data_IF_643471068080
#
_entry.id   IF_643471068080
#
_cell.length_a   1.000
_cell.length_b   1.000
_cell.length_c   1.000
_cell.angle_alpha   90.00
_cell.angle_beta   90.00
_cell.angle_gamma   90.00
#
_symmetry.space_group_name_H-M   'P 1'
#
loop_
_entity.id
_entity.type
_entity.pdbx_description
1 polymer ?
#
# COMPACT_ATOMS: atom_id res chain seq x y z
N UNK A 1 -0.59 -29.56 -21.38
CA UNK A 1 -1.30 -28.07 -20.92
C UNK A 1 -0.70 -27.29 -20.17
N UNK A 2 -0.58 -26.21 -21.20
CA UNK A 2 0.17 -24.87 -20.71
C UNK A 2 -0.34 -23.98 -19.97
N UNK A 3 -1.14 -23.99 -18.83
CA UNK A 3 -1.65 -22.87 -18.16
C UNK A 3 -1.27 -21.68 -18.12
N UNK A 4 -1.96 -20.60 -18.73
CA UNK A 4 -0.96 -19.19 -19.16
C UNK A 4 -1.17 -18.33 -17.99
N UNK A 5 -0.31 -18.65 -17.34
CA UNK A 5 0.15 -17.79 -15.74
C UNK A 5 -0.73 -15.89 -16.30
N UNK A 6 -1.20 -15.22 -16.99
CA UNK A 6 -1.60 -13.90 -17.25
C UNK A 6 -2.33 -13.82 -17.04
N UNK A 7 -3.81 -14.60 -16.74
CA UNK A 7 -5.03 -14.64 -16.84
C UNK A 7 -6.12 -14.71 -15.45
N UNK A 8 -5.15 -15.73 -14.40
CA UNK A 8 -5.26 -15.96 -13.22
C UNK A 8 -5.15 -14.54 -12.41
N UNK A 9 -3.99 -13.67 -12.71
CA UNK A 9 -3.46 -12.16 -12.14
C UNK A 9 -4.42 -11.22 -12.29
N UNK A 10 -5.27 -11.51 -13.28
CA UNK A 10 -6.26 -10.42 -13.91
C UNK A 10 -7.72 -10.11 -13.63
N UNK A 11 -8.05 -11.42 -13.31
CA UNK A 11 -9.53 -11.47 -12.80
C UNK A 11 -9.09 -11.77 -10.93
N UNK A 12 -8.13 -12.24 -10.84
CA UNK A 12 -8.06 -12.19 -9.41
C UNK A 12 -7.61 -10.71 -8.61
N UNK A 13 -7.35 -9.95 -9.79
CA UNK A 13 -7.41 -8.09 -9.31
C UNK A 13 -8.76 -7.43 -9.18
N UNK A 14 -9.15 -7.96 -10.40
CA UNK A 14 -10.72 -7.80 -10.58
C UNK A 14 -11.61 -7.92 -9.24
N UNK A 15 -11.25 -9.12 -8.87
CA UNK A 15 -11.92 -9.90 -7.72
C UNK A 15 -11.61 -9.04 -6.42
N UNK A 16 -10.65 -8.44 -6.09
CA UNK A 16 -10.10 -7.71 -5.04
C UNK A 16 -10.98 -6.50 -5.43
N UNK A 17 -10.82 -5.64 -6.53
CA UNK A 17 -11.34 -4.35 -6.56
C UNK A 17 -12.85 -4.85 -6.38
N UNK A 18 -13.66 -5.70 -6.67
CA UNK A 18 -14.87 -5.74 -6.39
C UNK A 18 -15.27 -5.99 -5.13
N UNK A 19 -14.45 -6.33 -3.96
CA UNK A 19 -14.77 -6.40 -2.83
C UNK A 19 -14.66 -5.56 -2.05
N UNK A 20 -13.76 -4.84 -2.66
CA UNK A 20 -13.29 -3.36 -1.77
C UNK A 20 -14.23 -2.66 -2.10
N UNK A 21 -14.61 -2.48 -3.44
CA UNK A 21 -16.06 -1.64 -3.69
C UNK A 21 -17.25 -1.82 -2.47
N UNK A 22 -17.60 -3.06 -2.25
CA UNK A 22 -18.91 -3.73 -1.47
C UNK A 22 -18.15 -3.11 -0.19
N UNK A 23 -17.10 -3.23 0.41
CA UNK A 23 -16.68 -2.76 1.72
C UNK A 23 -16.85 -1.71 1.76
N UNK A 24 -16.44 -0.55 0.42
CA UNK A 24 -16.30 0.90 0.53
C UNK A 24 -17.90 1.29 0.95
N UNK A 25 -18.90 0.61 0.78
CA UNK A 25 -20.53 1.17 0.45
C UNK A 25 -20.92 0.32 2.47
N UNK A 26 -20.28 -0.11 3.02
CA UNK A 26 -20.84 -0.21 4.27
C UNK A 26 -21.09 0.51 5.17
N UNK A 27 -21.86 0.79 5.67
CA UNK A 27 -22.36 2.18 6.72
C UNK A 27 -21.59 1.36 8.37
N UNK A 28 -21.52 3.01 8.79
CA UNK A 28 -21.38 2.91 10.26
C UNK A 28 -21.76 3.94 11.19
N UNK A 29 -21.58 3.55 12.51
CA UNK A 29 -22.08 4.24 13.01
C UNK A 29 -20.83 5.59 13.93
N UNK A 30 -21.36 6.96 13.94
CA UNK A 30 -20.22 7.81 14.64
C UNK A 30 -20.50 8.69 15.37
N UNK A 31 -20.53 8.33 16.55
CA UNK A 31 -21.78 9.60 17.46
C UNK A 31 -23.29 9.45 16.92
N UNK A 32 -23.54 11.05 16.52
CA UNK A 32 -25.21 10.53 16.08
C UNK A 32 -25.06 10.13 14.59
N UNK A 33 -24.34 10.14 14.01
CA UNK A 33 -24.84 10.24 12.56
C UNK A 33 -24.06 8.68 11.85
N UNK A 34 -24.38 8.30 10.36
CA UNK A 34 -24.06 7.52 10.07
C UNK A 34 -23.30 7.83 8.95
N UNK A 35 -21.90 6.96 8.65
CA UNK A 35 -21.14 7.22 7.49
C UNK A 35 -20.76 5.78 6.89
N UNK A 36 -20.23 6.23 5.65
CA UNK A 36 -19.41 4.78 5.06
C UNK A 36 -18.48 4.68 5.12
N UNK A 37 -17.75 3.71 4.93
CA UNK A 37 -16.41 2.92 4.86
C UNK A 37 -15.32 3.47 4.39
N UNK A 38 -16.07 3.89 2.78
CA UNK A 38 -15.40 5.16 2.27
C UNK A 38 -15.04 6.52 2.69
N UNK A 39 -16.04 7.03 3.21
CA UNK A 39 -15.85 7.82 4.08
C UNK A 39 -14.35 8.04 4.88
N UNK A 40 -14.32 6.82 5.61
CA UNK A 40 -14.00 6.82 6.85
C UNK A 40 -11.91 7.16 6.51
N UNK A 41 -11.84 6.49 4.88
CA UNK A 41 -10.82 6.46 4.89
C UNK A 41 -10.02 5.50 5.89
N UNK A 42 -9.86 4.33 5.73
CA UNK A 42 -9.43 3.49 6.84
C UNK A 42 -7.78 3.44 6.22
N UNK A 43 -7.24 3.18 7.16
CA UNK A 43 -5.69 2.88 7.34
C UNK A 43 -5.28 1.83 7.95
N UNK A 44 -5.53 1.28 8.61
CA UNK A 44 -4.72 0.00 9.10
C UNK A 44 -6.20 -0.81 10.08
N UNK A 45 -6.26 -2.05 10.45
CA UNK A 45 -7.21 -2.65 11.12
C UNK A 45 -6.53 -3.55 12.64
N UNK A 46 -7.03 -3.17 13.79
CA UNK A 46 -6.62 -3.66 14.88
C UNK A 46 -7.07 -4.81 15.49
N UNK A 47 -8.16 -4.77 15.25
CA UNK A 47 -9.33 -6.05 15.36
C UNK A 47 -10.01 -6.61 14.37
N UNK A 48 -10.31 -8.02 14.16
CA UNK A 48 -11.35 -8.55 13.48
C UNK A 48 -12.28 -9.51 14.16
N UNK A 49 -13.18 -9.32 13.92
CA UNK A 49 -14.39 -10.52 14.97
C UNK A 49 -15.65 -10.43 15.02
N UNK A 50 -16.34 -11.60 15.97
CA UNK A 50 -17.33 -11.69 15.24
C UNK A 50 -18.45 -11.68 16.76
N UNK A 51 -18.90 -11.10 16.61
CA UNK A 51 -19.77 -10.47 17.50
C UNK A 51 -21.28 -10.96 17.65
N UNK A 52 -22.54 -11.65 17.69
CA UNK A 52 -23.84 -12.12 17.38
C UNK A 52 -23.98 -12.86 16.51
N UNK A 53 -22.64 -13.53 15.73
CA UNK A 53 -22.64 -13.71 14.01
C UNK A 53 -22.34 -13.21 12.99
N UNK A 54 -22.12 -12.29 13.62
CA UNK A 54 -21.80 -11.10 12.16
C UNK A 54 -20.05 -10.87 12.76
N UNK A 55 -19.39 -10.77 11.83
CA UNK A 55 -18.11 -10.34 11.50
C UNK A 55 -18.14 -8.74 11.33
N UNK A 56 -17.17 -8.42 12.60
CA UNK A 56 -16.76 -6.66 12.78
C UNK A 56 -15.42 -6.92 12.65
N UNK A 57 -15.27 -5.34 12.25
CA UNK A 57 -13.65 -4.98 11.93
C UNK A 57 -13.77 -3.16 12.68
N UNK A 58 -12.63 -3.62 13.84
CA UNK A 58 -12.07 -2.51 14.31
C UNK A 58 -11.06 -1.96 13.57
N UNK A 59 -10.68 -0.95 13.09
CA UNK A 59 -10.03 -0.48 12.24
C UNK A 59 -9.44 1.22 12.71
N UNK A 60 -8.38 1.38 12.17
CA UNK A 60 -8.35 3.08 12.37
C UNK A 60 -8.91 3.54 11.15
N UNK A 61 -9.41 5.20 10.70
CA UNK A 61 -9.58 5.80 9.93
C UNK A 61 -9.24 6.92 10.06
N UNK A 62 -8.58 7.97 8.97
CA UNK A 62 -8.19 9.47 8.57
C UNK A 62 -9.00 10.46 9.33
N UNK A 63 -10.66 9.70 8.76
CA UNK A 63 -11.27 11.36 9.42
C UNK A 63 -12.00 10.76 10.56
N UNK A 64 -12.81 9.83 10.97
CA UNK A 64 -12.85 9.59 12.28
C UNK A 64 -12.06 9.03 13.31
N UNK A 65 -11.06 8.90 13.22
CA UNK A 65 -9.85 8.23 14.45
C UNK A 65 -10.23 6.17 14.33
N UNK A 66 -10.41 5.65 15.73
CA UNK A 66 -10.89 4.21 15.40
C UNK A 66 -12.75 4.08 14.85
N UNK A 67 -12.75 3.39 14.32
CA UNK A 67 -14.04 3.14 13.60
C UNK A 67 -14.52 1.49 13.73
N UNK A 68 -15.26 0.93 14.21
CA UNK A 68 -16.21 -0.16 14.29
C UNK A 68 -17.28 -0.28 13.45
N UNK A 69 -17.15 -1.14 12.06
CA UNK A 69 -17.92 -1.61 11.12
C UNK A 69 -18.34 -3.00 11.07
N UNK A 70 -19.81 -3.75 10.82
CA UNK A 70 -20.13 -4.96 10.77
C UNK A 70 -19.98 -5.18 9.24
N UNK A 71 -19.14 -6.58 9.04
CA UNK A 71 -19.48 -6.51 7.49
C UNK A 71 -21.49 -7.48 6.78
N UNK A 72 -22.11 -7.05 6.25
CA UNK A 72 -22.72 -7.96 5.95
C UNK A 72 -22.71 -9.27 5.44
N UNK A 73 -23.57 -10.62 5.51
CA UNK A 73 -23.65 -11.64 5.16
C UNK A 73 -22.80 -11.89 3.68
N UNK A 74 -23.58 -11.21 2.80
CA UNK A 74 -23.42 -11.16 1.21
C UNK A 74 -21.99 -10.76 1.00
N UNK A 75 -21.53 -9.80 1.85
CA UNK A 75 -20.17 -9.53 1.39
C UNK A 75 -19.28 -10.34 2.16
N UNK A 76 -19.24 -10.96 3.66
CA UNK A 76 -18.81 -12.03 4.22
C UNK A 76 -18.52 -13.46 3.34
N UNK A 77 -19.61 -13.74 2.56
CA UNK A 77 -19.44 -14.96 1.52
C UNK A 77 -18.58 -15.05 0.37
N UNK A 78 -18.51 -13.12 -0.45
CA UNK A 78 -17.94 -12.89 -1.02
C UNK A 78 -16.04 -12.96 -0.71
N UNK A 79 -16.01 -12.43 0.39
CA UNK A 79 -14.48 -12.33 1.56
C UNK A 79 -14.21 -14.04 1.43
N UNK A 80 -15.54 -14.57 1.72
CA UNK A 80 -14.50 -16.20 2.52
C UNK A 80 -14.18 -16.93 0.94
N UNK A 81 -15.28 -16.79 0.01
CA UNK A 81 -14.83 -17.52 -1.15
C UNK A 81 -13.86 -17.15 -1.74
N UNK A 82 -13.11 -15.67 -1.28
CA UNK A 82 -11.75 -15.72 -1.66
C UNK A 82 -10.79 -15.74 -1.17
N UNK A 83 -10.83 -15.69 0.21
CA UNK A 83 -9.72 -15.98 1.15
C UNK A 83 -9.87 -17.53 1.06
N UNK A 84 -10.33 -18.25 0.76
CA UNK A 84 -10.17 -19.62 0.41
C UNK A 84 -9.40 -20.18 -0.85
N UNK A 85 -9.62 -19.05 -1.79
CA UNK A 85 -9.07 -19.36 -2.93
C UNK A 85 -7.00 -18.78 -2.65
N UNK A 86 -7.18 -18.05 -1.76
CA UNK A 86 -5.70 -17.78 -1.62
C UNK A 86 -5.60 -18.30 -0.37
N UNK A 87 -6.17 -19.43 -0.14
CA UNK A 87 -5.64 -20.29 1.49
C UNK A 87 -5.22 -19.05 2.81
N UNK A 88 -6.01 -18.14 2.96
CA UNK A 88 -5.70 -17.95 4.07
C UNK A 88 -7.32 -17.40 4.31
N UNK A 89 -7.33 -17.03 5.72
CA UNK A 89 -8.44 -16.80 6.57
C UNK A 89 -9.09 -15.55 6.51
N UNK A 90 -10.62 -15.37 6.50
CA UNK A 90 -11.14 -14.46 5.86
C UNK A 90 -11.19 -12.84 6.77
N UNK A 91 -10.42 -13.13 8.21
CA UNK A 91 -9.70 -11.85 8.79
C UNK A 91 -8.66 -11.77 8.22
N UNK A 92 -7.85 -12.07 7.66
CA UNK A 92 -6.27 -12.37 7.44
C UNK A 92 -6.89 -11.24 6.00
N UNK A 93 -7.52 -12.20 5.36
CA UNK A 93 -7.60 -11.29 3.89
C UNK A 93 -8.11 -9.56 3.76
N UNK A 94 -9.08 -9.24 4.49
CA UNK A 94 -9.98 -7.66 5.14
C UNK A 94 -8.39 -7.37 5.45
N UNK A 95 -8.14 -7.51 6.27
CA UNK A 95 -6.89 -6.61 6.67
C UNK A 95 -5.50 -6.35 5.81
N UNK A 96 -5.33 -7.59 4.97
CA UNK A 96 -4.21 -7.42 4.19
C UNK A 96 -4.65 -6.06 2.68
N UNK A 97 -6.24 -6.68 2.58
CA UNK A 97 -6.76 -6.01 1.65
C UNK A 97 -6.72 -4.54 2.17
N UNK A 98 -7.73 -4.00 3.77
CA UNK A 98 -7.29 -2.62 3.72
C UNK A 98 -6.45 -1.81 3.60
N UNK A 99 -5.05 -2.60 4.62
CA UNK A 99 -3.56 -2.01 4.21
C UNK A 99 -2.96 -1.76 2.89
N UNK A 100 -3.55 -3.17 1.87
CA UNK A 100 -3.28 -2.73 0.57
C UNK A 100 -3.74 -1.60 -0.08
N UNK A 101 -4.67 -0.85 0.60
CA UNK A 101 -5.55 0.00 -0.27
C UNK A 101 -4.90 1.42 0.50
N UNK A 102 -4.83 1.95 1.56
CA UNK A 102 -4.26 2.63 1.99
C UNK A 102 -2.78 3.07 1.31
N UNK A 103 -1.58 1.72 1.13
CA UNK A 103 -0.58 1.97 0.28
C UNK A 103 -0.64 2.19 -0.40
N UNK A 104 -1.77 1.78 -1.45
CA UNK A 104 -1.87 2.24 -3.05
C UNK A 104 -2.59 3.72 -3.42
N UNK A 105 -3.41 4.41 -2.12
CA UNK A 105 -3.51 5.79 -1.81
C UNK A 105 -2.35 6.44 -1.68
N UNK A 106 -1.11 5.65 -0.64
CA UNK A 106 -0.48 6.65 -0.65
C UNK A 106 0.73 6.51 -1.49
N UNK A 107 0.70 5.86 -2.42
CA UNK A 107 1.73 5.76 -3.38
C UNK A 107 1.16 6.81 -4.17
N UNK A 108 -0.04 7.07 -4.85
CA UNK A 108 -0.41 7.78 -5.93
C UNK A 108 -0.54 8.78 -5.39
N UNK A 109 -0.80 9.24 -4.25
CA UNK A 109 -0.49 10.58 -3.94
C UNK A 109 1.10 10.80 -3.73
N UNK A 110 2.27 9.56 -3.54
CA UNK A 110 3.41 10.57 -3.59
C UNK A 110 4.13 10.34 -5.04
N UNK A 111 3.33 10.03 -6.29
CA UNK A 111 3.79 10.08 -7.31
C UNK A 111 2.92 10.55 -8.66
N UNK A 112 2.62 11.38 -8.16
CA UNK A 112 1.27 12.51 -8.35
C UNK A 112 2.40 13.44 -8.85
N UNK A 113 3.02 13.97 -8.59
CA UNK A 113 4.11 15.16 -9.09
C UNK A 113 5.26 14.17 -10.08
N UNK A 114 5.21 13.14 -10.04
CA UNK A 114 6.22 12.35 -10.87
C UNK A 114 5.51 12.18 -12.52
N UNK A 115 4.41 12.50 -13.11
CA UNK A 115 3.89 11.99 -13.81
C UNK A 115 3.29 10.30 -14.43
N UNK A 116 3.50 9.54 -13.19
CA UNK A 116 3.26 7.81 -12.69
C UNK A 116 1.50 8.50 -13.22
N UNK A 117 1.16 7.93 -14.05
CA UNK A 117 -0.64 7.34 -13.94
C UNK A 117 -0.75 6.31 -12.97
N UNK A 118 -2.57 6.95 -12.78
CA UNK A 118 -3.10 5.59 -11.50
C UNK A 118 -2.77 4.30 -12.05
N UNK A 119 -3.18 3.50 -13.25
CA UNK A 119 -2.93 2.62 -13.54
C UNK A 119 -1.58 1.80 -13.67
N UNK A 120 -0.84 2.93 -13.59
CA UNK A 120 0.66 2.37 -13.60
C UNK A 120 1.26 2.29 -12.45
N UNK A 121 0.68 3.21 -11.44
CA UNK A 121 0.68 3.05 -9.83
C UNK A 121 0.31 1.85 -9.23
N UNK A 122 -0.95 1.37 -9.66
CA UNK A 122 -1.67 0.43 -9.11
C UNK A 122 -1.10 -1.29 -9.33
N UNK A 123 -0.81 -1.00 -10.73
CA UNK A 123 -0.06 -2.03 -11.28
C UNK A 123 1.06 -2.54 -10.67
N UNK A 124 2.21 -1.68 -10.27
CA UNK A 124 3.08 -1.73 -9.44
C UNK A 124 3.08 -2.47 -8.08
N UNK A 125 1.96 -1.34 -7.52
CA UNK A 125 1.71 -2.06 -5.86
C UNK A 125 1.26 -3.67 -6.26
N UNK A 126 0.47 -4.07 -7.03
CA UNK A 126 -0.29 -5.77 -7.07
C UNK A 126 0.84 -6.36 -7.72
N UNK A 127 1.83 -6.02 -8.71
CA UNK A 127 2.83 -7.16 -9.18
C UNK A 127 4.14 -7.10 -7.76
N UNK A 128 4.04 -5.89 -6.74
CA UNK A 128 4.99 -6.25 -5.52
C UNK A 128 4.13 -7.27 -4.38
N UNK A 129 2.29 -6.99 -4.33
CA UNK A 129 1.91 -8.16 -3.80
C UNK A 129 2.45 -9.80 -3.91
N UNK A 130 2.48 -9.62 -5.66
CA UNK A 130 2.80 -11.39 -6.09
C UNK A 130 4.20 -11.35 -5.88
N UNK A 131 5.16 -10.79 -5.99
CA UNK A 131 6.63 -11.23 -5.89
C UNK A 131 6.87 -11.17 -4.56
N UNK A 132 5.98 -10.47 -3.36
CA UNK A 132 6.72 -10.90 -2.05
C UNK A 132 6.10 -12.15 -1.69
N UNK A 133 4.83 -11.95 -1.76
CA UNK A 133 3.68 -13.61 -1.68
C UNK A 133 4.92 -14.56 -2.13
N UNK A 134 5.00 -14.96 -3.18
CA UNK A 134 6.19 -15.58 -3.82
C UNK A 134 7.13 -15.40 -3.29
N UNK A 135 7.78 -14.87 -2.51
CA UNK A 135 9.32 -14.48 -1.57
C UNK A 135 8.62 -14.70 -0.16
N UNK A 136 7.50 -15.44 0.24
CA UNK A 136 7.50 -15.21 1.61
C UNK A 136 6.98 -14.28 2.22
N UNK A 137 7.18 -13.20 2.19
CA UNK A 137 6.90 -11.85 2.60
C UNK A 137 5.80 -11.16 2.66
N UNK A 138 5.62 -10.68 3.79
CA UNK A 138 3.92 -10.18 3.66
C UNK A 138 3.48 -8.76 3.05
N UNK A 139 2.43 -9.23 2.12
CA UNK A 139 2.28 -8.09 0.53
C UNK A 139 1.78 -6.37 1.62
N UNK A 140 2.33 -6.21 2.75
CA UNK A 140 2.19 -4.45 3.83
C UNK A 140 3.58 -4.14 3.84
N UNK A 141 4.61 -5.14 4.03
CA UNK A 141 5.74 -4.92 4.01
C UNK A 141 6.70 -4.19 2.40
N UNK A 142 6.05 -4.99 1.09
CA UNK A 142 6.53 -4.60 0.50
C UNK A 142 5.85 -3.44 -0.01
N UNK A 143 5.09 -3.30 -0.06
CA UNK A 143 3.52 -1.99 -0.46
C UNK A 143 4.32 -1.25 0.49
N UNK A 144 5.06 -1.17 1.87
CA UNK A 144 5.76 0.07 2.14
C UNK A 144 7.03 0.35 1.67
N UNK A 145 7.64 -0.57 1.49
CA UNK A 145 9.19 -0.32 0.60
C UNK A 145 8.51 0.30 -0.85
N UNK A 146 7.57 0.42 -1.59
CA UNK A 146 7.67 1.18 -2.18
C UNK A 146 7.15 2.71 -2.09
N UNK A 147 6.07 2.94 -1.05
CA UNK A 147 5.96 3.99 -0.73
C UNK A 147 6.72 4.87 -0.39
N UNK A 148 7.90 4.43 0.41
CA UNK A 148 9.33 4.45 0.35
C UNK A 148 10.16 4.96 -0.27
N UNK A 149 9.89 4.33 -1.31
CA UNK A 149 10.78 4.22 -2.28
C UNK A 149 9.60 6.09 -2.97
N UNK A 150 9.03 5.89 -3.89
CA UNK A 150 7.41 7.12 -3.82
C UNK A 150 8.12 7.94 -3.45
N UNK A 151 8.21 8.26 -2.25
CA UNK A 151 8.89 9.60 -1.36
C UNK A 151 10.11 10.09 -1.55
N UNK A 152 10.69 8.54 -1.75
CA UNK A 152 12.49 9.00 -2.24
C UNK A 152 12.42 10.14 -3.03
N UNK A 153 11.60 9.42 -4.36
CA UNK A 153 11.53 9.78 -5.77
C UNK A 153 11.15 11.41 -6.01
N UNK A 154 9.68 11.56 -5.06
CA UNK A 154 9.19 12.64 -4.67
C UNK A 154 10.26 13.99 -4.49
N UNK A 155 11.13 13.65 -3.38
CA UNK A 155 11.93 13.89 -2.83
C UNK A 155 13.51 14.56 -3.82
N UNK A 156 13.58 13.34 -4.58
CA UNK A 156 14.68 13.94 -5.51
C UNK A 156 13.80 14.96 -6.56
N UNK A 157 12.89 14.92 -6.83
CA UNK A 157 12.17 15.54 -8.19
C UNK A 157 12.18 17.50 -7.17
N UNK A 158 11.65 17.38 -5.75
CA UNK A 158 11.24 18.99 -5.47
C UNK A 158 12.98 19.27 -4.95
N UNK A 159 13.69 18.44 -4.80
CA UNK A 159 15.17 18.86 -4.31
C UNK A 159 16.54 18.46 -5.75
N UNK A 160 16.00 18.90 -6.58
CA UNK A 160 17.14 18.42 -7.71
C UNK A 160 18.26 18.86 -7.79
N UNK A 161 18.84 20.05 -6.62
CA UNK A 161 19.77 19.95 -5.90
C UNK A 161 19.91 19.49 -4.60
N UNK A 162 19.68 18.25 -4.82
CA UNK A 162 20.59 17.15 -3.79
C UNK A 162 22.16 17.99 -3.41
N UNK A 163 21.84 18.51 -2.03
CA UNK A 163 23.19 18.70 -1.54
C UNK A 163 23.84 17.74 -1.59
N UNK A 164 25.20 17.48 -2.24
CA UNK A 164 26.21 16.41 -3.07
C UNK A 164 26.60 15.97 -1.72
N UNK A 165 25.95 14.38 -0.92
CA UNK A 165 25.91 14.08 0.57
C UNK A 165 27.60 14.25 0.91
N UNK A 166 27.32 15.82 1.24
CA UNK A 166 28.53 16.08 1.87
C UNK A 166 29.01 15.76 3.67
N UNK A 167 28.91 14.81 3.68
CA UNK A 167 29.41 13.95 4.73
C UNK A 167 30.56 13.78 5.14
N UNK A 168 31.86 14.09 3.66
CA UNK A 168 32.58 14.20 4.27
C UNK A 168 33.62 15.53 4.79
N UNK A 169 32.91 16.72 3.89
CA UNK A 169 32.80 17.93 4.52
C UNK A 169 32.52 18.00 5.77
N UNK A 170 31.52 17.59 6.30
CA UNK A 170 30.97 17.24 7.58
C UNK A 170 31.57 16.80 8.54
N UNK A 171 32.21 15.94 8.27
CA UNK A 171 33.20 15.15 9.54
C UNK A 171 34.68 15.51 9.25
N UNK A 172 34.42 16.71 8.37
CA UNK A 172 36.18 16.87 8.43
C UNK A 172 37.57 15.75 7.55
N UNK A 173 36.63 15.41 6.53
CA UNK A 173 37.56 14.19 6.31
C UNK A 173 38.16 15.19 4.70
N UNK A 174 39.24 15.14 3.96
CA UNK A 174 39.53 15.88 3.21
C UNK A 174 39.34 15.47 1.66
N UNK A 175 38.40 15.75 1.27
CA UNK A 175 38.11 15.99 -0.41
C UNK A 175 39.07 15.51 -1.34
N UNK A 176 39.14 14.50 -1.94
CA UNK A 176 39.97 14.26 -2.78
C UNK A 176 40.18 15.15 -4.07
N UNK A 177 41.06 16.12 -3.85
CA UNK A 177 41.25 17.48 -5.40
C UNK A 177 42.03 16.08 -6.01
N UNK A 178 40.76 16.19 -7.47
CA UNK A 178 41.36 15.87 -8.65
C UNK A 178 42.78 16.98 -9.01
N UNK A 179 44.00 15.95 -8.85
CA UNK A 179 45.07 16.50 -8.63
C UNK A 179 45.92 17.31 -10.01
N UNK A 180 46.31 18.71 -9.04
CA UNK A 180 46.89 19.63 -9.77
C UNK A 180 48.36 19.25 -9.76
N UNK A 181 49.02 18.45 -10.81
CA UNK A 181 50.42 17.95 -10.64
C UNK A 181 50.41 17.50 -12.21
N UNK A 182 51.40 18.88 -13.46
CA UNK A 182 52.81 18.91 -13.27
C UNK A 182 52.96 20.42 -13.51
N UNK A 183 53.47 21.17 -13.03
CA UNK A 183 54.28 22.50 -13.91
C UNK A 183 55.98 21.54 -13.62
N UNK A 184 56.50 21.49 -15.25
CA UNK A 184 57.16 21.69 -15.31
C UNK A 184 58.25 22.57 -15.09
N UNK A 185 59.52 21.88 -14.38
CA UNK A 185 60.83 22.90 -14.75
C UNK A 185 61.48 22.03 -15.64
N UNK A 186 61.95 22.72 -16.54
CA UNK A 186 62.99 22.89 -17.19
C UNK A 186 63.34 24.22 -17.84
#
# INVERSE_FOLDING_TARGET
MSLNPKNETTDSQNADAEIWRCIETIEFKFGNEVYTVKEASLLFVYEIGVENGRMYVIALSRNYGTVIFYIPDDIFELISERAASLMCSPQKYIADLIELKDTEKALLQSTAAVGVTREEAVAAVYALKDAAERAGHSAAAAARALVNLGKALNDCYKYPEGKTNNWLKMHGFPMRRKGKGRKKRE
#
